data_IF_630308714515
#
_entry.id   IF_630308714515
#
_cell.length_a   1.000
_cell.length_b   1.000
_cell.length_c   1.000
_cell.angle_alpha   90.00
_cell.angle_beta   90.00
_cell.angle_gamma   90.00
#
_symmetry.space_group_name_H-M   'P 1'
#
loop_
_entity.id
_entity.type
_entity.pdbx_description
1 polymer ?
#
# COMPACT_ATOMS: atom_id res chain seq x y z
N UNK A 1 -2.16 13.65 12.96
CA UNK A 1 -3.34 12.46 12.50
C UNK A 1 -2.83 11.09 13.05
N UNK A 2 -4.33 10.46 13.17
CA UNK A 2 -4.57 9.12 13.72
C UNK A 2 -3.70 8.24 12.32
N UNK A 3 -3.40 6.83 12.85
CA UNK A 3 -3.70 5.88 11.24
C UNK A 3 -3.97 4.76 11.69
N UNK A 4 -4.92 4.15 10.68
CA UNK A 4 -5.66 3.46 10.47
C UNK A 4 -4.88 2.11 9.93
N UNK A 5 -4.98 0.96 9.49
CA UNK A 5 -5.26 -0.14 8.69
C UNK A 5 -6.51 -0.85 8.93
N UNK A 6 -6.68 -0.75 7.31
CA UNK A 6 -7.91 -1.94 7.29
C UNK A 6 -7.55 -3.54 7.47
N UNK A 7 -8.64 -4.42 7.42
CA UNK A 7 -8.21 -5.66 7.31
C UNK A 7 -7.74 -6.86 6.29
N UNK A 8 -8.19 -5.43 5.67
CA UNK A 8 -8.08 -6.02 4.11
C UNK A 8 -5.90 -5.79 4.19
N UNK A 9 -5.81 -4.73 4.75
CA UNK A 9 -4.33 -4.36 4.47
C UNK A 9 -3.41 -4.97 5.80
N UNK A 10 -4.27 -5.07 6.88
CA UNK A 10 -2.94 -6.05 7.19
C UNK A 10 -3.22 -7.34 6.72
N UNK A 11 -3.89 -8.12 6.30
CA UNK A 11 -4.07 -8.91 5.55
C UNK A 11 -2.90 -9.33 4.02
N UNK A 12 -2.84 -7.79 3.26
CA UNK A 12 -2.04 -7.84 2.67
C UNK A 12 -0.65 -7.68 2.95
N UNK A 13 -0.26 -7.47 4.00
CA UNK A 13 1.06 -6.90 4.84
C UNK A 13 1.70 -8.29 4.77
N UNK A 14 0.46 -9.33 5.53
CA UNK A 14 1.18 -10.17 6.36
C UNK A 14 1.03 -11.65 5.03
N UNK A 15 0.66 -11.56 4.06
CA UNK A 15 0.61 -12.14 3.02
C UNK A 15 1.95 -11.65 2.55
N UNK A 16 2.46 -10.20 1.89
CA UNK A 16 3.91 -10.11 1.45
C UNK A 16 4.78 -10.48 2.14
N UNK A 17 4.88 -10.63 3.78
CA UNK A 17 5.60 -11.12 4.47
C UNK A 17 6.12 -12.79 4.41
N UNK A 18 4.97 -13.31 3.63
CA UNK A 18 4.89 -14.71 4.21
C UNK A 18 5.85 -15.20 2.69
N UNK A 19 4.34 -14.86 1.62
CA UNK A 19 5.52 -14.94 0.43
C UNK A 19 6.95 -14.38 -0.10
N UNK A 20 7.16 -13.49 0.94
CA UNK A 20 8.88 -13.30 0.55
C UNK A 20 9.93 -14.22 1.38
N UNK A 21 9.41 -14.38 2.53
CA UNK A 21 10.04 -15.47 3.70
C UNK A 21 9.59 -17.25 2.90
N UNK A 22 9.10 -17.24 2.59
CA UNK A 22 8.71 -18.29 2.43
C UNK A 22 8.37 -19.25 0.97
N UNK A 23 7.96 -18.47 0.36
CA UNK A 23 7.84 -18.74 -1.14
C UNK A 23 9.50 -18.24 -2.47
N UNK A 24 9.86 -17.65 -1.57
CA UNK A 24 11.45 -16.50 -2.22
C UNK A 24 12.58 -17.10 -1.18
N UNK A 25 12.26 -17.64 0.08
CA UNK A 25 13.35 -17.95 0.54
C UNK A 25 14.17 -16.89 1.35
N UNK A 26 13.56 -15.84 1.20
CA UNK A 26 14.35 -14.82 1.90
C UNK A 26 13.79 -14.08 3.36
N UNK A 27 14.04 -14.50 4.46
CA UNK A 27 13.44 -13.91 5.53
C UNK A 27 13.90 -12.55 6.06
N UNK A 28 15.12 -12.31 5.67
CA UNK A 28 15.48 -11.62 5.75
C UNK A 28 14.95 -10.05 4.82
N UNK A 29 14.96 -9.92 3.80
CA UNK A 29 14.20 -9.46 2.73
C UNK A 29 12.39 -8.99 3.57
N UNK A 30 11.77 -10.02 4.00
CA UNK A 30 10.10 -10.15 4.38
C UNK A 30 10.23 -9.13 5.44
N UNK A 31 11.23 -9.11 6.47
CA UNK A 31 11.40 -8.16 7.65
C UNK A 31 11.81 -6.81 7.44
N UNK A 32 12.95 -6.67 6.15
CA UNK A 32 12.93 -5.48 5.95
C UNK A 32 12.09 -4.63 5.34
N UNK A 33 11.56 -5.17 4.19
CA UNK A 33 10.39 -5.06 3.27
C UNK A 33 9.34 -4.55 4.11
N UNK A 34 8.87 -5.34 5.03
CA UNK A 34 7.26 -5.24 6.20
C UNK A 34 7.76 -3.72 6.97
N UNK A 35 9.22 -3.92 7.47
CA UNK A 35 9.42 -2.97 8.20
C UNK A 35 9.52 -1.50 7.20
N UNK A 36 10.21 -1.25 6.62
CA UNK A 36 9.89 -0.56 5.37
C UNK A 36 8.14 0.18 5.22
N UNK A 37 7.57 -0.88 5.07
CA UNK A 37 6.00 -0.36 4.45
C UNK A 37 5.59 -0.13 5.50
N UNK A 38 5.63 -0.20 6.83
CA UNK A 38 5.19 -0.04 8.29
C UNK A 38 5.62 1.79 8.09
N UNK A 39 6.84 1.66 8.79
CA UNK A 39 8.05 3.15 8.48
C UNK A 39 7.06 4.06 7.58
N UNK A 40 7.15 3.90 6.44
CA UNK A 40 6.59 4.73 5.38
C UNK A 40 5.00 4.78 5.59
N UNK A 41 3.99 4.25 5.95
CA UNK A 41 2.80 4.45 6.79
C UNK A 41 2.97 5.16 7.77
N UNK A 42 3.84 5.13 9.06
CA UNK A 42 4.22 6.09 9.76
C UNK A 42 4.03 7.83 9.75
N UNK A 43 5.06 7.80 8.48
CA UNK A 43 5.35 9.14 8.15
C UNK A 43 3.65 9.80 7.51
N UNK A 44 2.69 8.89 7.39
CA UNK A 44 1.69 9.40 7.14
C UNK A 44 1.23 10.47 8.07
N UNK A 45 1.34 10.20 9.64
CA UNK A 45 0.37 10.77 10.52
C UNK A 45 1.04 11.92 10.46
N UNK A 46 2.13 12.43 10.26
CA UNK A 46 2.72 13.62 10.43
C UNK A 46 2.78 14.24 8.96
N UNK A 47 2.97 14.03 7.55
CA UNK A 47 2.46 14.18 6.13
C UNK A 47 1.69 13.32 5.23
N UNK A 48 0.10 13.30 5.92
CA UNK A 48 -0.20 12.95 4.97
C UNK A 48 -0.88 13.58 3.58
N UNK A 49 -0.37 14.38 3.32
CA UNK A 49 -0.57 14.33 1.67
C UNK A 49 0.76 14.05 0.92
N UNK A 50 1.78 13.69 1.71
CA UNK A 50 2.90 13.39 0.74
C UNK A 50 3.05 12.08 0.08
N UNK A 51 1.75 11.59 -0.10
CA UNK A 51 1.28 10.71 -1.26
C UNK A 51 0.86 10.97 -2.40
N UNK A 52 1.03 10.65 -3.87
CA UNK A 52 0.47 11.21 -4.83
C UNK A 52 -1.41 11.09 -5.24
N UNK A 53 -2.08 12.28 -4.66
CA UNK A 53 -2.89 12.40 -5.15
C UNK A 53 -3.42 11.22 -6.44
N UNK A 54 -4.52 10.74 -6.57
CA UNK A 54 -4.52 9.64 -8.05
C UNK A 54 -5.78 11.03 -8.89
N UNK A 55 -6.61 11.24 -8.21
CA UNK A 55 -7.05 12.17 -9.01
C UNK A 55 -6.46 13.13 -9.36
N UNK A 56 -5.83 14.34 -9.03
CA UNK A 56 -4.65 14.74 -9.27
C UNK A 56 -4.15 14.70 -10.61
N UNK A 57 -3.51 12.97 -10.82
CA UNK A 57 -2.74 12.62 -11.96
C UNK A 57 -3.29 12.20 -12.75
N UNK A 58 -4.92 11.49 -12.65
CA UNK A 58 -5.28 10.79 -13.76
C UNK A 58 -6.84 11.51 -14.20
N UNK A 59 -6.90 12.69 -13.40
CA UNK A 59 -8.34 13.34 -13.86
C UNK A 59 -10.02 12.70 -13.38
N UNK A 60 -9.55 11.54 -12.66
CA UNK A 60 -10.55 10.72 -11.82
C UNK A 60 -11.02 11.46 -10.36
N UNK A 61 -12.65 11.53 -10.69
CA UNK A 61 -13.48 11.47 -9.10
C UNK A 61 -12.63 11.04 -7.93
N UNK A 62 -11.46 11.26 -7.47
CA UNK A 62 -11.31 10.23 -6.39
C UNK A 62 -10.63 11.27 -4.81
N UNK A 63 -10.48 10.73 -4.14
CA UNK A 63 -9.69 10.90 -2.77
C UNK A 63 -8.89 10.17 -2.35
N UNK A 64 -8.77 8.90 -3.00
CA UNK A 64 -7.79 8.11 -3.52
C UNK A 64 -5.76 8.76 -2.85
N UNK A 65 -5.18 8.14 -2.32
CA UNK A 65 -3.67 8.49 -2.84
C UNK A 65 -2.80 7.09 -2.67
N UNK A 66 -2.02 7.45 -3.27
CA UNK A 66 -0.81 6.55 -3.15
C UNK A 66 0.55 6.45 -2.60
N UNK A 67 1.45 5.93 -1.33
CA UNK A 67 2.48 6.00 -0.90
C UNK A 67 2.74 4.71 -1.96
N UNK A 68 4.23 4.97 -2.26
CA UNK A 68 4.78 4.20 -3.16
C UNK A 68 6.19 4.19 -2.01
N UNK A 69 6.26 2.86 -1.18
CA UNK A 69 7.45 2.79 -0.44
C UNK A 69 8.23 1.18 -1.10
N UNK A 70 9.27 0.94 -1.87
CA UNK A 70 10.32 0.14 -2.41
C UNK A 70 9.33 -0.32 -3.93
N UNK A 71 9.27 -1.60 -3.47
CA UNK A 71 8.25 -1.56 -4.78
C UNK A 71 6.50 -2.29 -4.36
N UNK A 72 6.12 -1.67 -3.48
CA UNK A 72 4.87 -1.94 -3.00
C UNK A 72 3.86 -0.31 -2.92
N UNK A 73 2.94 -0.37 -3.26
CA UNK A 73 2.12 0.93 -3.36
C UNK A 73 0.70 0.71 -2.03
N UNK A 74 1.06 1.93 -0.93
CA UNK A 74 -0.06 1.87 0.11
C UNK A 74 -1.08 2.40 -0.43
N UNK A 75 -2.13 2.12 -0.65
CA UNK A 75 -3.78 3.00 -0.91
C UNK A 75 -4.08 3.94 0.27
N UNK A 76 -4.15 4.86 -0.05
CA UNK A 76 -4.87 5.17 1.51
C UNK A 76 -5.92 6.56 1.06
N UNK A 77 -6.44 6.80 2.25
CA UNK A 77 -7.48 7.92 1.88
C UNK A 77 -6.87 9.12 3.30
N UNK A 78 -7.39 10.37 3.52
CA UNK A 78 -7.19 11.14 4.12
C UNK A 78 -8.81 11.76 4.56
N UNK A 79 -8.80 11.03 6.13
CA UNK A 79 -9.80 11.53 6.85
C UNK A 79 -9.79 12.81 7.57
N UNK A 80 -10.80 13.56 8.40
CA UNK A 80 -10.85 14.60 9.34
C UNK A 80 -9.36 14.86 10.26
N UNK A 81 -9.43 13.48 11.05
CA UNK A 81 -8.29 13.06 11.73
C UNK A 81 -7.07 11.99 11.51
N UNK A 82 -8.20 11.01 10.64
CA UNK A 82 -7.16 9.84 10.29
C UNK A 82 -6.95 9.43 8.93
N UNK A 83 -5.73 8.96 9.14
CA UNK A 83 -5.08 8.04 7.61
C UNK A 83 -5.44 7.05 7.49
N UNK A 84 -6.70 6.54 6.90
CA UNK A 84 -7.16 5.21 6.30
C UNK A 84 -6.53 4.12 5.14
N UNK A 85 -5.38 3.22 5.54
CA UNK A 85 -4.79 2.36 4.61
C UNK A 85 -5.74 1.39 4.50
N UNK A 86 -6.27 1.25 3.21
CA UNK A 86 -7.24 0.40 2.65
C UNK A 86 -6.38 -0.92 2.25
N UNK A 87 -5.37 -0.62 1.39
CA UNK A 87 -4.78 -2.07 0.43
C UNK A 87 -2.99 -1.79 0.40
N UNK A 88 -2.64 -2.52 0.34
CA UNK A 88 -1.16 -2.56 0.26
C UNK A 88 -0.48 -4.00 -1.04
N UNK A 89 -0.32 -3.12 -2.16
CA UNK A 89 -0.49 -3.95 -3.61
C UNK A 89 1.13 -3.91 -4.03
N UNK A 90 1.45 -5.30 -5.04
CA UNK A 90 3.08 -4.39 -5.41
C UNK A 90 3.13 -4.14 -6.15
N UNK A 91 3.75 -2.99 -6.73
CA UNK A 91 3.67 -2.21 -7.84
C UNK A 91 4.34 -3.00 -9.03
N UNK A 92 5.01 -4.08 -9.04
CA UNK A 92 5.19 -5.07 -10.32
C UNK A 92 4.59 -5.78 -10.58
N UNK A 93 3.18 -6.48 -9.30
CA UNK A 93 2.64 -7.85 -10.01
C UNK A 93 1.70 -7.30 -9.76
N UNK A 94 0.80 -6.34 -9.43
CA UNK A 94 -0.79 -6.23 -9.12
C UNK A 94 -1.11 -5.05 -10.04
N UNK A 95 -0.19 -3.78 -10.22
CA UNK A 95 -0.86 -3.16 -11.10
C UNK A 95 -1.35 -3.19 -12.51
N UNK A 96 -0.17 -4.22 -13.23
CA UNK A 96 -1.23 -5.25 -14.11
C UNK A 96 -2.20 -5.22 -14.34
N UNK A 97 -3.02 -6.55 -13.02
CA UNK A 97 -3.91 -6.89 -12.75
C UNK A 97 -4.98 -5.40 -12.43
N UNK A 98 -4.28 -4.65 -12.12
CA UNK A 98 -5.30 -3.55 -11.51
C UNK A 98 -6.02 -2.74 -12.81
N UNK A 99 -4.96 -2.25 -13.66
CA UNK A 99 -4.90 -1.23 -14.94
C UNK A 99 -5.70 -2.20 -16.35
N UNK A 100 -4.85 -3.37 -16.27
CA UNK A 100 -5.52 -4.27 -17.17
C UNK A 100 -6.58 -5.35 -16.76
N UNK A 101 -7.56 -5.30 -16.13
CA UNK A 101 -8.56 -5.99 -15.33
C UNK A 101 -9.01 -7.33 -15.79
N UNK A 102 -8.05 -8.11 -15.78
CA UNK A 102 -8.48 -9.62 -16.06
C UNK A 102 -9.41 -10.16 -15.33
N UNK A 103 -10.54 -10.17 -16.48
CA UNK A 103 -11.30 -11.16 -16.69
C UNK A 103 -10.84 -12.62 -16.18
N UNK A 104 -11.45 -12.90 -14.90
CA UNK A 104 -11.28 -14.27 -14.85
C UNK A 104 -11.96 -15.61 -15.57
N UNK A 105 -11.87 -16.40 -16.07
CA UNK A 105 -11.75 -17.17 -16.69
C UNK A 105 -13.09 -17.79 -16.36
#
# INVERSE_FOLDING_TARGET
MKLRYTPEALRDIQEIKRYIKSELHNPTAANRITKAILDGCAQLKQFPEMGVSIGAKTGYETDLRMLIVESYIALYRIETETVSVGRIINARQDYIRILLGEVAP
#
